data_IF_019803113680
#
_entry.id   IF_019803113680
#
_cell.length_a   1.000
_cell.length_b   1.000
_cell.length_c   1.000
_cell.angle_alpha   90.00
_cell.angle_beta   90.00
_cell.angle_gamma   90.00
#
_symmetry.space_group_name_H-M   'P 1'
#
loop_
_entity.id
_entity.type
_entity.pdbx_description
1 polymer ?
#
# COMPACT_ATOMS: atom_id res chain seq x y z
N UNK A 1 -1.22 20.86 1.66
CA UNK A 1 -1.14 19.36 1.53
C UNK A 1 -0.51 18.53 2.61
N UNK A 2 -1.17 17.44 3.08
CA UNK A 2 -0.99 16.55 4.34
C UNK A 2 0.20 15.46 3.87
N UNK A 3 1.53 15.60 4.50
CA UNK A 3 2.73 15.10 3.79
C UNK A 3 2.78 13.41 4.23
N UNK A 4 1.56 13.03 4.52
CA UNK A 4 1.35 11.40 4.61
C UNK A 4 -0.33 11.47 5.21
N UNK A 5 -1.02 11.69 3.97
CA UNK A 5 -2.47 11.47 3.91
C UNK A 5 -2.85 9.90 3.47
N UNK A 6 -1.70 8.58 3.87
CA UNK A 6 -2.23 7.99 3.62
C UNK A 6 -1.73 7.13 5.36
N UNK A 7 -1.08 8.04 6.30
CA UNK A 7 -0.73 7.53 7.61
C UNK A 7 0.03 6.20 7.42
N UNK A 8 0.91 6.24 6.14
CA UNK A 8 1.87 5.34 6.60
C UNK A 8 3.24 5.66 6.92
N UNK A 9 3.68 6.68 7.22
CA UNK A 9 5.13 7.18 7.85
C UNK A 9 4.90 7.43 9.25
N UNK A 10 6.19 6.90 10.11
CA UNK A 10 6.33 7.57 11.09
C UNK A 10 6.66 9.39 11.12
N UNK A 11 6.15 9.76 12.01
CA UNK A 11 5.74 11.53 12.37
C UNK A 11 6.25 11.79 13.04
N UNK A 12 7.52 11.47 13.93
CA UNK A 12 8.24 11.61 15.07
C UNK A 12 9.36 12.85 14.48
N UNK A 13 8.98 13.83 14.57
CA UNK A 13 10.14 15.64 14.78
C UNK A 13 11.63 15.04 15.81
N UNK A 14 12.62 14.64 14.77
CA UNK A 14 14.05 14.91 15.43
C UNK A 14 14.25 16.43 15.12
N UNK A 15 14.88 17.18 16.74
CA UNK A 15 15.20 18.23 16.82
C UNK A 15 16.40 18.66 16.19
N UNK A 16 17.19 17.58 17.02
CA UNK A 16 18.69 17.54 17.00
C UNK A 16 19.18 17.99 15.21
N UNK A 17 18.00 17.51 14.14
CA UNK A 17 18.62 17.74 12.69
C UNK A 17 17.76 18.58 11.79
N UNK A 18 16.41 18.45 12.53
CA UNK A 18 15.00 19.66 11.90
C UNK A 18 14.69 18.69 11.07
N UNK A 19 14.29 17.15 11.07
CA UNK A 19 13.69 16.38 10.41
C UNK A 19 12.91 15.26 10.87
N UNK A 20 11.81 15.44 10.07
CA UNK A 20 10.67 13.92 10.41
C UNK A 20 11.49 13.05 9.74
N UNK A 21 10.74 11.87 10.66
CA UNK A 21 11.15 10.46 11.02
C UNK A 21 10.64 9.98 9.30
N UNK A 22 11.01 9.43 8.38
CA UNK A 22 10.32 8.88 7.28
C UNK A 22 9.91 7.04 7.11
N UNK A 23 10.46 6.91 8.13
CA UNK A 23 10.03 5.28 8.13
C UNK A 23 8.67 4.66 8.30
N UNK A 24 8.34 3.90 7.65
CA UNK A 24 7.08 3.19 8.15
C UNK A 24 6.41 3.22 9.19
N UNK A 25 5.56 3.83 9.64
CA UNK A 25 5.13 3.93 10.99
C UNK A 25 5.27 2.56 12.21
N UNK A 26 4.68 1.65 11.70
CA UNK A 26 4.79 -0.10 12.49
C UNK A 26 6.19 -0.34 12.35
N UNK A 27 7.17 -0.71 11.27
CA UNK A 27 7.99 -0.97 11.49
C UNK A 27 9.78 0.10 12.77
N UNK A 28 8.81 1.60 12.08
CA UNK A 28 9.91 2.23 12.73
C UNK A 28 10.30 1.82 14.14
N UNK A 29 11.66 1.45 13.97
CA UNK A 29 12.57 0.59 15.40
C UNK A 29 12.85 2.02 16.59
N UNK A 30 12.52 3.19 16.31
CA UNK A 30 12.83 3.87 17.56
C UNK A 30 11.60 4.41 18.05
N UNK A 31 10.34 4.38 17.09
CA UNK A 31 9.18 5.37 17.61
C UNK A 31 7.81 4.51 17.84
N UNK A 32 7.91 3.37 17.07
CA UNK A 32 6.84 2.13 17.06
C UNK A 32 6.75 1.50 19.05
N UNK A 33 5.42 1.97 19.38
CA UNK A 33 5.54 1.63 20.88
C UNK A 33 4.38 0.71 21.01
N UNK A 34 4.54 -0.09 19.92
CA UNK A 34 3.52 -1.32 20.36
C UNK A 34 1.91 -1.31 19.90
N UNK A 35 1.51 0.03 19.62
CA UNK A 35 0.11 0.78 19.23
C UNK A 35 -0.92 -0.70 19.59
N UNK A 36 -0.91 -1.37 18.57
CA UNK A 36 -1.39 -2.32 18.16
C UNK A 36 -1.76 -3.76 19.06
N UNK A 37 -0.71 -4.04 19.54
CA UNK A 37 -0.17 -5.23 20.32
C UNK A 37 -0.15 -5.02 21.79
N UNK A 38 -0.42 -4.11 22.26
CA UNK A 38 -0.34 -3.50 23.70
C UNK A 38 -1.39 -3.84 24.52
N UNK A 39 -2.53 -4.10 24.26
CA UNK A 39 -3.70 -4.56 25.13
C UNK A 39 -3.79 -6.52 25.03
N UNK A 40 -3.19 -6.85 23.90
CA UNK A 40 -2.89 -8.45 23.92
C UNK A 40 -2.45 -9.11 25.22
N UNK A 41 -3.24 -9.67 25.79
CA UNK A 41 -2.70 -10.28 27.10
C UNK A 41 -2.59 -11.71 26.69
N UNK A 42 -2.64 -12.61 25.41
CA UNK A 42 -1.74 -13.64 25.13
C UNK A 42 -1.08 -13.57 23.71
N UNK A 43 -0.51 -14.37 23.40
CA UNK A 43 0.53 -13.79 22.37
C UNK A 43 -0.65 -14.00 20.97
N UNK A 44 -1.59 -14.74 20.58
CA UNK A 44 -2.72 -14.56 19.83
C UNK A 44 -1.92 -15.15 18.14
N UNK A 45 -0.44 -15.62 18.33
CA UNK A 45 -0.51 -16.41 16.79
C UNK A 45 -1.13 -17.65 16.45
N UNK A 46 -1.79 -17.19 15.44
CA UNK A 46 -2.29 -18.61 14.38
C UNK A 46 -1.55 -19.77 14.77
N UNK A 47 -1.75 -20.85 14.91
CA UNK A 47 -0.96 -22.16 14.56
C UNK A 47 -0.89 -22.60 13.45
N UNK A 48 -2.13 -22.48 12.43
CA UNK A 48 -2.19 -22.52 11.51
C UNK A 48 -1.36 -21.82 10.36
N UNK A 49 -0.71 -20.73 10.90
CA UNK A 49 0.54 -20.06 9.92
C UNK A 49 1.59 -20.91 10.20
N UNK A 50 1.47 -21.43 11.12
CA UNK A 50 3.21 -22.56 11.51
C UNK A 50 3.28 -23.94 10.63
N UNK A 51 2.21 -24.32 10.26
CA UNK A 51 2.37 -25.73 9.94
C UNK A 51 2.96 -25.84 8.20
N UNK A 52 3.39 -25.30 7.86
CA UNK A 52 4.82 -25.50 6.62
C UNK A 52 4.07 -25.67 5.45
N UNK A 53 2.83 -24.94 5.27
CA UNK A 53 1.76 -24.44 3.88
C UNK A 53 2.37 -23.24 3.95
N UNK A 54 2.87 -22.85 2.70
CA UNK A 54 3.16 -21.44 2.29
C UNK A 54 2.21 -20.97 1.91
N UNK A 55 1.33 -20.20 2.95
CA UNK A 55 -0.36 -19.20 3.05
C UNK A 55 -0.03 -18.07 2.11
N UNK A 56 -0.84 -17.83 0.79
CA UNK A 56 -0.40 -16.40 0.34
C UNK A 56 -1.01 -15.52 1.27
N UNK A 57 -0.82 -14.49 1.45
CA UNK A 57 -1.23 -13.54 2.47
C UNK A 57 -2.79 -13.17 2.26
N UNK A 58 -3.51 -13.32 0.76
CA UNK A 58 -4.97 -14.15 0.79
C UNK A 58 -5.91 -15.15 1.70
N UNK A 59 -4.83 -16.00 1.43
CA UNK A 59 -5.58 -17.65 2.05
C UNK A 59 -5.38 -17.29 3.56
N UNK A 60 -4.88 -16.51 4.37
CA UNK A 60 -4.29 -16.23 5.45
C UNK A 60 -5.37 -15.20 6.21
N UNK A 61 -6.13 -14.75 4.99
CA UNK A 61 -7.69 -14.11 6.05
C UNK A 61 -8.65 -14.40 5.57
N UNK A 62 -9.01 -15.07 4.37
CA UNK A 62 -10.10 -15.55 3.79
C UNK A 62 -10.74 -16.13 4.62
N UNK A 63 -9.94 -17.57 4.67
CA UNK A 63 -9.85 -18.70 5.58
C UNK A 63 -9.87 -18.42 7.04
N UNK A 64 -9.41 -17.26 7.12
CA UNK A 64 -8.69 -17.14 8.84
C UNK A 64 -9.75 -17.90 9.85
N UNK A 65 -10.90 -17.55 10.07
CA UNK A 65 -12.15 -17.58 11.17
C UNK A 65 -11.96 -19.30 11.26
N UNK A 66 -11.55 -20.40 9.64
CA UNK A 66 -11.80 -21.65 9.99
C UNK A 66 -10.68 -22.52 10.52
N UNK A 67 -9.35 -21.51 9.89
CA UNK A 67 -8.41 -21.83 10.63
C UNK A 67 -7.78 -21.84 11.51
N UNK A 68 -8.33 -20.57 12.28
CA UNK A 68 -8.49 -20.26 14.19
C UNK A 68 -9.71 -21.03 14.25
N UNK A 69 -10.60 -21.78 13.95
CA UNK A 69 -11.82 -22.65 14.92
C UNK A 69 -11.09 -23.87 14.82
N UNK A 70 -10.49 -24.55 13.88
CA UNK A 70 -9.54 -26.14 13.86
C UNK A 70 -8.61 -26.25 15.04
N UNK A 71 -7.62 -24.53 14.49
CA UNK A 71 -5.98 -25.14 15.22
C UNK A 71 -5.56 -24.03 16.26
N UNK A 72 -6.73 -23.20 16.54
CA UNK A 72 -6.12 -22.44 17.21
C UNK A 72 -5.06 -21.33 17.49
N UNK A 73 -5.19 -20.89 18.54
CA UNK A 73 -4.12 -19.52 18.43
C UNK A 73 -2.76 -19.69 20.02
N UNK A 74 -1.84 -19.52 19.46
CA UNK A 74 -0.80 -19.70 20.58
C UNK A 74 -1.41 -19.06 22.26
N UNK A 75 -1.92 -19.36 23.11
CA UNK A 75 -2.47 -19.01 24.53
C UNK A 75 -1.13 -18.36 25.25
N UNK A 76 0.29 -18.53 25.15
CA UNK A 76 1.27 -17.96 26.17
C UNK A 76 0.72 -16.60 26.43
N UNK A 77 1.38 -15.99 27.57
CA UNK A 77 1.20 -14.46 27.94
C UNK A 77 2.65 -13.83 26.71
N UNK A 78 1.08 -12.71 26.52
CA UNK A 78 2.13 -12.14 25.34
C UNK A 78 3.81 -11.31 25.57
N UNK A 79 3.89 -11.09 26.87
CA UNK A 79 5.47 -10.80 27.11
C UNK A 79 6.38 -11.55 27.65
N UNK A 80 5.33 -13.04 27.43
CA UNK A 80 6.87 -14.45 27.92
C UNK A 80 6.71 -15.35 26.70
N UNK A 81 5.75 -14.69 25.48
CA UNK A 81 5.90 -15.67 24.51
C UNK A 81 7.20 -15.44 23.11
N UNK A 82 8.47 -15.98 23.58
CA UNK A 82 9.86 -15.83 22.86
C UNK A 82 9.42 -16.24 21.22
N UNK A 83 8.14 -17.33 21.20
CA UNK A 83 8.66 -18.46 19.59
C UNK A 83 7.99 -16.94 18.36
N UNK A 84 6.94 -16.64 19.24
CA UNK A 84 6.30 -15.16 17.99
C UNK A 84 6.46 -14.24 18.53
N UNK A 85 7.92 -13.54 18.85
CA UNK A 85 8.09 -12.62 18.81
C UNK A 85 7.85 -11.34 18.04
N UNK A 86 7.18 -10.50 18.01
CA UNK A 86 6.65 -8.86 17.47
C UNK A 86 6.26 -9.60 16.36
N UNK A 87 5.77 -10.85 16.07
CA UNK A 87 4.42 -11.36 15.74
C UNK A 87 3.69 -10.30 14.54
N UNK A 88 2.88 -9.46 15.78
CA UNK A 88 1.85 -8.14 14.76
C UNK A 88 2.11 -7.02 14.32
N UNK A 89 3.21 -6.85 14.67
CA UNK A 89 4.42 -5.99 13.99
C UNK A 89 4.88 -6.07 12.67
N UNK A 90 5.23 -7.49 12.67
CA UNK A 90 6.08 -8.16 11.59
C UNK A 90 5.06 -7.72 10.65
N UNK A 91 3.84 -9.26 11.06
CA UNK A 91 2.66 -8.98 9.82
C UNK A 91 2.26 -7.64 9.46
N UNK A 92 1.87 -6.84 10.68
CA UNK A 92 1.10 -5.57 10.17
C UNK A 92 2.55 -4.64 9.25
N UNK A 93 3.51 -5.46 9.74
CA UNK A 93 5.06 -4.46 8.64
C UNK A 93 4.54 -4.99 7.20
N UNK A 94 4.95 -6.27 7.43
CA UNK A 94 4.63 -6.42 5.66
C UNK A 94 2.85 -5.99 4.82
N UNK A 95 1.93 -5.66 5.71
CA UNK A 95 0.80 -5.33 5.03
C UNK A 95 0.97 -4.22 4.49
N UNK A 96 1.84 -3.38 5.57
CA UNK A 96 1.80 -1.58 5.40
C UNK A 96 3.05 -1.17 4.06
N UNK A 97 3.67 -2.38 4.03
CA UNK A 97 4.91 -2.04 3.30
C UNK A 97 4.41 -2.73 1.68
N UNK A 98 3.55 -3.82 1.39
CA UNK A 98 2.56 -3.90 0.04
C UNK A 98 1.56 -2.64 -0.25
N UNK A 99 1.32 -2.00 0.87
CA UNK A 99 0.27 -1.23 0.69
C UNK A 99 1.33 -0.10 0.22
N UNK A 100 2.20 0.17 0.56
CA UNK A 100 3.18 1.14 0.36
C UNK A 100 3.65 1.12 -1.35
N UNK A 101 3.49 -0.20 -1.69
CA UNK A 101 3.97 -0.91 -3.33
C UNK A 101 3.07 -0.52 -4.34
N UNK A 102 1.53 -0.89 -4.02
CA UNK A 102 0.63 -0.56 -4.31
C UNK A 102 -0.02 1.24 -4.35
N UNK A 103 0.61 1.83 -3.44
CA UNK A 103 0.12 3.14 -3.59
C UNK A 103 1.23 3.52 -4.62
N UNK A 104 2.18 3.56 -4.75
CA UNK A 104 3.11 3.87 -5.67
C UNK A 104 3.11 3.23 -6.80
N UNK A 105 2.83 2.12 -7.11
CA UNK A 105 2.48 1.80 -7.90
C UNK A 105 1.53 2.51 -9.16
N UNK A 106 0.23 3.08 -8.17
CA UNK A 106 -1.23 3.50 -8.60
C UNK A 106 -0.66 5.10 -8.84
N UNK A 107 0.50 6.08 -8.30
CA UNK A 107 0.68 7.24 -8.93
C UNK A 107 2.09 6.83 -10.14
N UNK A 108 2.02 6.11 -10.13
CA UNK A 108 3.12 5.84 -11.45
C UNK A 108 2.13 5.69 -12.78
N UNK A 109 0.90 5.11 -12.51
CA UNK A 109 -0.28 5.10 -13.16
C UNK A 109 -0.90 6.17 -13.64
N UNK A 110 -0.96 6.88 -12.70
CA UNK A 110 -1.68 8.12 -12.69
C UNK A 110 -1.02 9.02 -12.98
N UNK A 111 0.60 8.92 -13.33
CA UNK A 111 0.85 10.35 -14.08
C UNK A 111 1.34 9.75 -15.22
N UNK A 112 1.60 8.43 -15.94
CA UNK A 112 1.38 7.65 -17.45
C UNK A 112 0.20 8.27 -18.22
N UNK A 113 -1.05 8.04 -17.04
CA UNK A 113 -2.48 8.78 -17.41
C UNK A 113 -2.33 10.05 -17.95
N UNK A 114 -1.58 10.98 -17.00
CA UNK A 114 -1.88 12.37 -17.20
C UNK A 114 -0.85 12.40 -18.72
N UNK A 115 0.49 12.08 -19.19
CA UNK A 115 1.05 11.92 -19.81
C UNK A 115 0.29 11.70 -20.97
N UNK A 116 -0.35 10.31 -20.95
CA UNK A 116 -1.14 10.32 -22.54
C UNK A 116 -2.36 11.14 -22.69
N UNK A 117 -3.03 11.24 -21.78
CA UNK A 117 -3.81 12.32 -21.43
C UNK A 117 -4.07 13.54 -21.78
N UNK A 118 -2.33 14.32 -21.65
CA UNK A 118 -1.71 15.17 -22.53
C UNK A 118 -1.21 15.45 -24.13
N UNK A 119 -0.33 13.93 -24.33
CA UNK A 119 -0.73 13.65 -25.54
C UNK A 119 -1.65 13.67 -26.73
N UNK A 120 -3.21 13.10 -26.66
CA UNK A 120 -4.58 13.37 -26.26
C UNK A 120 -4.71 14.56 -27.04
N UNK A 121 -4.66 15.39 -25.99
CA UNK A 121 -4.98 16.65 -25.97
C UNK A 121 -3.76 17.63 -27.01
N UNK A 122 -3.07 17.34 -27.07
CA UNK A 122 -1.78 18.75 -27.52
C UNK A 122 -1.66 18.03 -29.01
N UNK A 123 -1.71 16.63 -29.49
CA UNK A 123 -2.32 16.08 -30.56
C UNK A 123 -3.22 16.46 -31.45
N UNK A 124 -4.01 16.97 -30.99
CA UNK A 124 -5.16 17.97 -31.06
C UNK A 124 -5.67 17.50 -32.36
N UNK A 125 -6.48 15.83 -32.89
CA UNK A 125 -7.04 15.53 -34.28
C UNK A 125 -6.00 15.81 -35.31
N UNK A 126 -4.92 15.10 -35.13
CA UNK A 126 -4.05 15.55 -36.12
C UNK A 126 -4.43 14.87 -37.57
N UNK A 127 -5.75 13.71 -37.46
CA UNK A 127 -5.84 12.86 -38.05
C UNK A 127 -6.83 13.33 -39.18
N UNK A 128 -8.00 14.19 -38.22
CA UNK A 128 -8.61 15.06 -39.56
C UNK A 128 -7.97 16.41 -39.90
N UNK A 129 -6.90 16.66 -39.39
CA UNK A 129 -6.08 17.69 -40.08
C UNK A 129 -5.58 17.42 -41.40
N UNK A 130 -4.88 15.75 -41.25
CA UNK A 130 -4.60 15.00 -42.31
C UNK A 130 -5.88 14.42 -43.02
N UNK A 131 -7.27 14.50 -43.04
CA UNK A 131 -8.23 13.97 -43.43
C UNK A 131 -8.71 15.62 -44.27
N UNK A 132 -8.45 16.12 -43.83
CA UNK A 132 -9.16 17.99 -44.05
C UNK A 132 -9.21 17.76 -45.37
N UNK A 133 -10.60 17.79 -46.40
CA UNK A 133 -10.77 17.98 -47.37
C UNK A 133 -11.50 19.67 -47.70
N UNK A 134 -10.80 20.61 -48.17
CA UNK A 134 -10.62 21.83 -48.61
C UNK A 134 -12.30 21.88 -49.27
N UNK A 135 -13.40 22.86 -48.53
CA UNK A 135 -14.17 23.13 -49.58
C UNK A 135 -13.80 23.27 -50.86
N UNK A 136 -14.87 22.69 -51.87
CA UNK A 136 -15.13 23.14 -53.08
C UNK A 136 -15.49 23.94 -53.40
N UNK A 137 -14.61 25.03 -53.82
CA UNK A 137 -15.21 26.41 -53.83
C UNK A 137 -15.37 26.81 -55.51
N UNK A 138 -16.85 26.30 -55.48
CA UNK A 138 -17.09 26.70 -56.73
C UNK A 138 -16.83 28.25 -57.83
N UNK A 139 -16.18 28.18 -58.42
CA UNK A 139 -15.95 29.16 -59.09
C UNK A 139 -17.46 29.85 -59.77
N UNK A 140 -16.90 31.17 -59.95
CA UNK A 140 -18.28 32.29 -60.19
C UNK A 140 -17.46 31.74 -61.41
N UNK A 141 -18.53 31.04 -62.46
CA UNK A 141 -18.05 31.99 -63.71
C UNK A 141 -18.93 33.55 -64.03
N UNK A 142 -18.04 34.06 -64.82
CA UNK A 142 -18.18 35.28 -65.26
C UNK A 142 -19.02 35.19 -66.56
#
# INVERSE_FOLDING_TARGET
>A
ATFNPDNLFCEAYNKANNTYCKRVRVICAEHYKGELENELQICAYPKAWAEGKSLTFAEMFEHGPDLLKDQGFCCAPRKECAQHHRWVQALVGTIECERMNLLTRLDELLERRKIVSMGCATRGDVISLLNFKPPIVAERAN
#
